data_IF_744464516062
#
_entry.id   IF_744464516062
#
_cell.length_a   1.000
_cell.length_b   1.000
_cell.length_c   1.000
_cell.angle_alpha   90.00
_cell.angle_beta   90.00
_cell.angle_gamma   90.00
#
_symmetry.space_group_name_H-M   'P 1'
#
loop_
_entity.id
_entity.type
_entity.pdbx_description
1 polymer ?
#
# COMPACT_ATOMS: atom_id res chain seq x y z
N UNK A 1 -10.61 -1.67 -5.57
CA UNK A 1 -10.32 -1.12 -6.96
C UNK A 1 -11.24 -1.81 -8.15
N UNK A 2 -12.24 -2.87 -7.52
CA UNK A 2 -13.30 -3.37 -8.79
C UNK A 2 -14.87 -2.80 -8.48
N UNK A 3 -14.80 -1.88 -7.18
CA UNK A 3 -16.40 -1.50 -7.49
C UNK A 3 -16.36 -0.25 -8.24
N UNK A 4 -15.74 0.68 -8.64
CA UNK A 4 -16.14 1.39 -9.63
C UNK A 4 -16.30 0.50 -11.15
N UNK A 5 -15.46 -0.36 -11.52
CA UNK A 5 -15.70 -0.96 -12.45
C UNK A 5 -16.57 -2.19 -12.79
N UNK A 6 -17.41 -2.53 -11.64
CA UNK A 6 -18.83 -3.50 -11.32
C UNK A 6 -19.77 -2.15 -11.53
N UNK A 7 -19.70 -1.14 -11.22
CA UNK A 7 -20.67 0.13 -11.31
C UNK A 7 -21.33 0.31 -12.85
N UNK A 8 -19.70 0.73 -13.10
CA UNK A 8 -20.03 0.52 -15.12
C UNK A 8 -19.92 0.03 -15.81
N UNK A 9 -19.91 -1.40 -15.60
CA UNK A 9 -20.54 -2.65 -16.02
C UNK A 9 -21.67 -2.87 -15.96
N UNK A 10 -22.42 -2.26 -14.97
CA UNK A 10 -24.01 -2.44 -14.19
C UNK A 10 -24.74 -1.34 -15.36
N UNK A 11 -24.04 -0.11 -15.91
CA UNK A 11 -24.55 0.89 -16.41
C UNK A 11 -24.65 1.95 -15.44
N UNK A 12 -23.95 1.94 -14.53
CA UNK A 12 -23.30 3.34 -13.61
C UNK A 12 -22.05 3.98 -13.28
N UNK A 13 -21.81 5.20 -14.32
CA UNK A 13 -20.89 5.68 -14.50
C UNK A 13 -20.48 6.96 -14.84
N UNK A 14 -19.73 7.07 -15.79
CA UNK A 14 -19.53 8.48 -16.61
C UNK A 14 -20.44 8.20 -17.79
N UNK A 15 -21.17 8.59 -18.14
CA UNK A 15 -21.85 8.81 -19.69
C UNK A 15 -21.17 8.73 -20.75
N UNK A 16 -20.26 9.36 -21.01
CA UNK A 16 -19.03 9.01 -22.47
C UNK A 16 -18.29 7.68 -22.17
N UNK A 17 -17.56 7.06 -20.77
CA UNK A 17 -17.43 5.72 -20.87
C UNK A 17 -18.13 4.50 -21.07
N UNK A 18 -19.02 4.77 -20.41
CA UNK A 18 -20.43 3.68 -21.05
C UNK A 18 -20.62 4.15 -22.29
N UNK A 19 -21.25 5.03 -22.68
CA UNK A 19 -21.57 5.05 -24.51
C UNK A 19 -20.52 4.62 -25.20
N UNK A 20 -19.12 4.93 -24.84
CA UNK A 20 -17.89 4.32 -25.87
C UNK A 20 -17.77 2.58 -25.71
N UNK A 21 -18.45 2.40 -24.61
CA UNK A 21 -18.44 0.55 -24.07
C UNK A 21 -19.79 0.09 -24.48
N UNK A 22 -21.21 0.97 -25.35
CA UNK A 22 -22.04 -0.21 -25.66
C UNK A 22 -22.51 -0.22 -24.84
N UNK A 23 -22.43 -0.17 -23.22
CA UNK A 23 -23.09 -0.39 -22.31
C UNK A 23 -24.47 0.94 -22.34
N UNK A 24 -25.68 0.33 -21.91
CA UNK A 24 -27.04 1.43 -21.41
C UNK A 24 -26.60 2.24 -20.48
N UNK A 25 -26.86 3.32 -20.47
CA UNK A 25 -26.36 4.22 -19.48
C UNK A 25 -27.95 4.27 -18.41
N UNK A 26 -28.09 3.72 -17.37
CA UNK A 26 -28.93 3.91 -16.43
C UNK A 26 -28.42 5.03 -15.37
N UNK A 27 -27.62 5.07 -15.48
CA UNK A 27 -27.59 6.22 -14.13
C UNK A 27 -25.89 6.80 -14.39
N UNK A 28 -25.89 8.46 -14.84
CA UNK A 28 -24.81 9.12 -15.42
C UNK A 28 -24.63 9.38 -13.94
N UNK A 29 -23.10 8.86 -13.41
CA UNK A 29 -22.36 9.39 -12.07
C UNK A 29 -20.83 9.53 -12.73
N UNK A 30 -20.39 10.91 -13.56
CA UNK A 30 -19.41 11.23 -13.62
C UNK A 30 -18.22 10.60 -12.59
N UNK A 31 -18.33 11.18 -11.20
CA UNK A 31 -17.80 10.84 -10.31
C UNK A 31 -17.23 9.21 -9.90
N UNK A 32 -17.88 8.40 -10.89
CA UNK A 32 -17.72 6.90 -10.28
C UNK A 32 -15.98 6.90 -10.87
N UNK A 33 -15.18 6.13 -10.17
CA UNK A 33 -13.96 5.68 -11.01
C UNK A 33 -12.89 6.87 -10.61
N UNK A 34 -13.34 8.61 -10.28
CA UNK A 34 -12.56 9.24 -9.88
C UNK A 34 -12.20 9.45 -8.04
N UNK A 35 -11.25 10.33 -7.74
CA UNK A 35 -10.39 10.42 -6.44
C UNK A 35 -10.13 8.91 -5.84
N UNK A 36 -9.52 8.61 -6.93
CA UNK A 36 -9.01 7.60 -6.45
C UNK A 36 -7.60 7.67 -5.28
N UNK A 37 -7.39 7.18 -3.93
CA UNK A 37 -6.56 7.90 -3.27
C UNK A 37 -5.72 6.74 -2.51
N UNK A 38 -4.61 6.41 -2.51
CA UNK A 38 -3.51 5.93 -2.02
C UNK A 38 -2.67 6.09 -1.14
N UNK A 39 -2.11 5.76 -0.67
CA UNK A 39 -0.39 5.75 0.25
C UNK A 39 0.33 4.99 -0.58
N UNK A 40 1.22 6.24 -0.60
CA UNK A 40 2.73 5.83 -1.61
C UNK A 40 3.62 5.75 -0.37
N UNK A 41 4.22 4.07 -0.66
CA UNK A 41 5.35 3.92 0.47
C UNK A 41 6.53 3.85 -0.28
N UNK A 42 8.03 4.26 0.56
CA UNK A 42 9.06 4.29 0.21
C UNK A 42 9.67 3.21 1.28
N UNK A 43 10.61 2.48 0.72
CA UNK A 43 11.80 1.40 1.35
C UNK A 43 12.68 2.07 1.50
N UNK A 44 13.25 3.20 2.62
CA UNK A 44 14.23 4.16 2.94
C UNK A 44 15.41 3.72 3.04
N UNK A 45 15.87 3.01 4.15
CA UNK A 45 17.06 1.78 3.96
C UNK A 45 16.79 1.05 4.83
N UNK A 46 17.63 -0.37 4.10
CA UNK A 46 17.78 -1.62 5.21
C UNK A 46 19.21 -1.11 6.04
N UNK A 47 19.06 -1.66 6.57
CA UNK A 47 20.27 -1.44 8.28
C UNK A 47 20.08 -2.93 8.79
N UNK A 48 21.11 -3.32 9.56
CA UNK A 48 22.30 -4.58 10.14
C UNK A 48 21.62 -3.80 11.48
N UNK A 49 21.23 -4.94 12.31
CA UNK A 49 21.24 -5.32 13.78
C UNK A 49 23.05 -4.72 14.32
N UNK A 50 23.27 -4.07 15.30
CA UNK A 50 24.64 -4.98 15.77
C UNK A 50 24.29 -6.35 16.74
N UNK A 51 25.02 -6.96 16.28
CA UNK A 51 25.24 -8.45 17.02
C UNK A 51 24.55 -8.63 18.40
N UNK A 52 24.95 -7.67 19.23
CA UNK A 52 24.54 -7.76 20.70
C UNK A 52 22.99 -7.13 20.58
N UNK A 53 22.47 -6.76 19.65
CA UNK A 53 20.75 -6.98 19.53
C UNK A 53 20.15 -8.13 18.83
N UNK A 54 21.01 -9.05 18.35
CA UNK A 54 20.64 -9.95 17.65
C UNK A 54 19.61 -11.02 18.66
N UNK A 55 20.14 -11.34 20.15
CA UNK A 55 19.17 -11.78 20.42
C UNK A 55 17.07 -11.55 20.54
N UNK A 56 17.40 -10.13 20.51
CA UNK A 56 16.01 -9.72 20.93
C UNK A 56 15.49 -9.43 19.45
N UNK A 57 15.63 -9.55 18.22
CA UNK A 57 15.24 -10.11 17.10
C UNK A 57 14.45 -11.14 16.79
N UNK A 58 13.00 -11.13 16.79
CA UNK A 58 12.16 -12.02 16.79
C UNK A 58 12.94 -13.19 15.51
N UNK A 59 13.08 -14.53 15.44
CA UNK A 59 13.22 -14.62 14.67
C UNK A 59 13.05 -16.44 14.79
N UNK A 60 12.94 -17.53 13.82
CA UNK A 60 13.16 -18.58 13.80
C UNK A 60 13.91 -19.52 12.93
N UNK A 61 15.00 -19.73 13.31
CA UNK A 61 15.90 -20.80 12.63
C UNK A 61 15.38 -22.00 12.45
N UNK A 62 16.41 -22.69 11.46
CA UNK A 62 15.51 -23.83 10.67
C UNK A 62 14.99 -24.92 11.72
N UNK A 63 15.95 -25.28 12.59
CA UNK A 63 15.90 -26.06 13.56
C UNK A 63 14.86 -25.87 15.22
N UNK A 64 14.22 -24.69 14.71
CA UNK A 64 13.15 -24.72 15.71
C UNK A 64 12.21 -24.31 14.94
N UNK A 65 11.73 -24.52 13.55
CA UNK A 65 10.94 -24.52 12.91
C UNK A 65 9.50 -25.02 13.29
N UNK A 66 9.83 -26.51 13.88
CA UNK A 66 8.65 -27.44 13.32
C UNK A 66 8.14 -27.22 15.22
N UNK A 67 9.23 -26.53 16.11
CA UNK A 67 8.72 -26.20 17.62
C UNK A 67 7.58 -24.96 17.57
N UNK A 68 8.34 -23.77 16.67
CA UNK A 68 7.23 -22.68 16.69
C UNK A 68 6.02 -22.95 15.95
N UNK A 69 6.05 -23.98 14.39
CA UNK A 69 4.91 -24.03 14.57
C UNK A 69 4.03 -24.92 15.67
N UNK A 70 4.29 -25.65 15.79
CA UNK A 70 3.75 -26.73 16.81
C UNK A 70 2.76 -25.53 18.01
N UNK A 71 3.55 -24.39 18.63
CA UNK A 71 3.73 -23.80 19.79
C UNK A 71 2.30 -22.85 18.54
N UNK A 72 2.38 -22.16 17.89
CA UNK A 72 1.21 -21.62 16.77
C UNK A 72 0.07 -22.58 16.63
N UNK A 73 0.06 -23.41 16.72
CA UNK A 73 -0.75 -24.23 16.24
C UNK A 73 -1.78 -24.68 17.36
N UNK A 74 -1.08 -24.83 18.59
CA UNK A 74 -1.52 -25.44 19.65
C UNK A 74 -2.45 -24.08 20.74
N UNK A 75 -1.51 -22.23 20.57
CA UNK A 75 -1.68 -21.43 21.50
C UNK A 75 -2.00 -20.59 20.69
N UNK A 76 -1.68 -20.25 19.19
CA UNK A 76 -1.68 -19.19 18.43
C UNK A 76 -0.42 -17.94 18.98
N UNK A 77 0.36 -18.89 20.35
CA UNK A 77 1.33 -17.36 20.34
C UNK A 77 2.58 -17.94 19.91
N UNK A 78 3.48 -16.94 19.87
CA UNK A 78 4.93 -16.98 19.19
C UNK A 78 5.45 -16.09 18.24
N UNK A 79 6.68 -16.25 17.50
CA UNK A 79 6.98 -15.59 16.15
C UNK A 79 5.87 -15.48 15.29
N UNK A 80 5.84 -16.50 14.34
CA UNK A 80 4.69 -16.89 13.82
C UNK A 80 3.13 -16.01 13.88
N UNK A 81 2.96 -15.58 14.99
CA UNK A 81 1.68 -14.71 15.51
C UNK A 81 2.17 -13.37 15.51
N UNK A 82 3.05 -12.72 15.51
CA UNK A 82 3.85 -11.84 15.44
C UNK A 82 3.69 -11.00 13.88
N UNK A 83 2.86 -9.61 13.55
CA UNK A 83 3.27 -8.88 12.52
C UNK A 83 4.53 -8.03 12.62
N UNK A 84 5.55 -8.30 11.32
CA UNK A 84 6.76 -8.00 11.62
C UNK A 84 6.66 -6.27 11.42
N UNK A 85 5.34 -5.61 10.79
CA UNK A 85 5.76 -4.00 10.84
C UNK A 85 5.25 -3.80 12.09
N UNK A 86 6.45 -3.43 12.91
CA UNK A 86 6.23 -3.11 14.44
C UNK A 86 6.21 -1.37 14.42
N UNK A 87 7.16 -0.71 15.46
CA UNK A 87 7.15 0.41 15.94
C UNK A 87 6.77 1.58 14.53
N UNK A 88 5.90 2.46 14.63
CA UNK A 88 5.44 3.33 13.95
C UNK A 88 5.44 4.86 14.60
N UNK A 89 6.11 5.66 13.57
CA UNK A 89 6.18 6.92 14.15
C UNK A 89 5.39 7.85 13.11
N UNK A 90 4.24 8.86 13.58
CA UNK A 90 3.74 9.92 13.02
C UNK A 90 4.21 11.16 13.08
N UNK A 91 4.29 12.02 12.02
CA UNK A 91 5.30 13.18 11.84
C UNK A 91 4.09 13.83 11.17
N UNK A 92 3.58 15.34 11.16
CA UNK A 92 3.50 16.16 10.46
C UNK A 92 4.45 17.26 10.19
N UNK A 93 4.59 16.99 8.68
CA UNK A 93 5.58 17.42 8.21
C UNK A 93 5.78 19.24 8.03
N UNK A 94 7.04 19.87 7.48
CA UNK A 94 6.87 20.84 7.21
C UNK A 94 5.56 21.76 6.80
N UNK A 95 5.21 20.73 5.45
CA UNK A 95 4.47 21.22 4.63
C UNK A 95 2.96 21.59 5.36
N UNK A 96 2.65 20.35 6.53
CA UNK A 96 1.49 20.51 7.29
C UNK A 96 1.78 21.49 8.21
N UNK A 97 2.76 22.12 9.01
CA UNK A 97 2.72 22.74 9.89
C UNK A 97 2.70 24.04 8.95
N UNK A 98 3.16 24.71 7.75
CA UNK A 98 2.99 26.27 7.18
C UNK A 98 1.38 25.93 6.60
N UNK A 99 0.53 24.66 7.00
CA UNK A 99 -1.05 25.01 6.29
C UNK A 99 -1.57 24.89 6.88
N UNK A 100 -1.01 25.49 8.34
CA UNK A 100 -1.88 25.29 9.93
C UNK A 100 -2.53 24.18 10.50
N UNK A 101 -1.80 23.05 9.94
CA UNK A 101 -2.33 21.32 10.31
C UNK A 101 -1.34 20.94 11.53
N UNK A 102 -0.19 21.63 12.37
CA UNK A 102 0.44 20.47 13.16
C UNK A 102 0.76 19.44 13.91
N UNK A 103 -0.71 19.21 14.35
CA UNK A 103 -1.04 18.00 14.96
C UNK A 103 -1.56 17.03 14.09
N UNK A 104 -1.87 16.95 12.65
CA UNK A 104 -2.68 16.06 11.75
C UNK A 104 -1.33 15.67 11.10
N UNK A 105 -1.08 14.77 11.43
CA UNK A 105 -0.36 13.75 10.46
C UNK A 105 -0.45 13.27 9.12
N UNK A 106 0.78 13.56 8.37
CA UNK A 106 1.02 13.33 6.54
C UNK A 106 2.02 12.41 6.46
N UNK A 107 2.81 12.29 7.20
CA UNK A 107 4.01 11.09 7.79
C UNK A 107 3.63 10.15 8.25
N UNK A 108 3.77 9.04 7.74
CA UNK A 108 4.24 7.58 8.63
C UNK A 108 5.55 6.88 8.33
N UNK A 109 6.45 6.46 9.57
CA UNK A 109 7.15 5.83 9.62
C UNK A 109 7.30 4.50 9.83
N UNK A 110 7.18 3.24 9.69
CA UNK A 110 6.63 2.18 10.01
C UNK A 110 8.58 1.18 9.87
N UNK A 111 8.86 0.76 11.29
CA UNK A 111 10.07 -0.15 11.22
C UNK A 111 9.41 -1.63 11.15
N UNK A 112 10.52 -2.18 9.78
CA UNK A 112 10.15 -4.12 9.86
C UNK A 112 11.26 -4.53 10.78
N UNK A 113 11.20 -5.10 11.32
CA UNK A 113 12.76 -6.11 11.89
C UNK A 113 13.11 -6.89 10.88
N UNK A 114 12.52 -7.51 10.21
CA UNK A 114 12.84 -8.37 8.99
C UNK A 114 12.29 -7.97 7.63
N UNK A 115 13.77 -7.59 7.06
CA UNK A 115 13.28 -6.53 5.79
C UNK A 115 14.51 -6.75 4.88
N UNK A 116 14.21 -7.55 3.50
CA UNK A 116 13.49 -8.37 3.33
C UNK A 116 13.35 -9.52 4.30
N UNK A 117 12.11 -10.53 4.44
CA UNK A 117 11.85 -11.47 4.98
C UNK A 117 13.14 -12.72 4.33
N UNK A 118 13.46 -13.03 5.10
CA UNK A 118 15.09 -14.34 5.35
C UNK A 118 14.82 -15.42 5.99
N UNK A 119 14.95 -16.30 5.46
CA UNK A 119 14.54 -17.96 6.08
C UNK A 119 16.44 -18.21 6.33
N UNK A 120 17.27 -17.52 6.26
CA UNK A 120 18.80 -17.78 5.89
C UNK A 120 19.13 -17.82 7.46
N UNK A 121 19.74 -18.88 7.85
CA UNK A 121 20.46 -18.70 9.28
C UNK A 121 21.44 -17.36 9.04
N UNK A 122 22.10 -17.25 8.36
CA UNK A 122 23.15 -16.14 8.28
C UNK A 122 22.85 -14.91 8.98
N UNK A 123 23.02 -14.80 10.06
CA UNK A 123 22.73 -13.81 11.34
C UNK A 123 22.90 -12.42 10.29
N UNK A 124 24.28 -12.20 9.38
CA UNK A 124 24.44 -11.40 8.68
C UNK A 124 23.78 -11.25 7.72
N UNK A 125 22.79 -12.10 7.49
CA UNK A 125 21.57 -11.41 6.01
C UNK A 125 20.70 -10.19 6.73
N UNK A 126 20.29 -10.69 7.74
CA UNK A 126 19.30 -9.98 8.84
C UNK A 126 19.57 -8.49 8.71
N UNK A 127 18.18 -7.96 8.14
CA UNK A 127 17.80 -6.49 8.03
C UNK A 127 16.75 -5.91 8.62
N UNK A 128 16.77 -5.28 9.36
CA UNK A 128 15.03 -4.15 9.17
C UNK A 128 15.64 -3.11 8.35
N UNK A 129 14.15 -2.50 7.42
CA UNK A 129 14.02 -1.42 7.02
C UNK A 129 13.15 -0.39 7.55
N UNK A 130 13.40 0.75 7.42
CA UNK A 130 12.29 1.91 7.30
C UNK A 130 11.56 2.01 6.13
N UNK A 131 10.40 2.25 6.32
CA UNK A 131 8.98 2.30 5.43
C UNK A 131 8.98 3.30 6.06
N UNK A 132 8.51 4.52 4.85
CA UNK A 132 7.67 5.64 4.62
C UNK A 132 6.61 5.96 4.02
N UNK A 133 5.47 5.90 4.43
CA UNK A 133 4.22 6.61 3.79
C UNK A 133 3.90 7.73 3.63
N UNK A 134 3.13 8.59 3.16
CA UNK A 134 2.40 9.87 2.47
C UNK A 134 0.73 9.40 3.07
N UNK A 135 0.65 9.69 4.23
CA UNK A 135 -0.89 9.49 5.11
C UNK A 135 -1.56 10.34 4.11
N UNK A 136 -1.27 11.64 3.81
CA UNK A 136 -2.51 12.63 3.17
C UNK A 136 -1.91 12.96 1.90
N UNK A 137 -1.32 12.82 0.99
CA UNK A 137 -1.09 12.85 -0.20
C UNK A 137 -2.57 13.46 -0.79
N UNK A 138 -1.91 14.91 -1.51
CA UNK A 138 -2.95 15.29 -2.50
C UNK A 138 -3.41 15.07 -3.66
N UNK A 139 -2.16 14.05 -4.39
CA UNK A 139 -2.52 13.61 -5.99
C UNK A 139 -4.07 12.85 -6.14
N UNK A 140 -4.81 12.51 -6.81
CA UNK A 140 -5.87 12.20 -6.60
C UNK A 140 -5.74 11.19 -8.68
N UNK A 141 -6.02 10.18 -8.42
CA UNK A 141 -5.83 9.35 -9.95
C UNK A 141 -7.32 8.68 -10.29
N UNK A 142 -7.14 8.12 -10.99
CA UNK A 142 -8.82 7.10 -11.40
C UNK A 142 -8.58 6.51 -11.83
N UNK A 143 -10.02 5.10 -11.78
CA UNK A 143 -9.84 4.26 -12.38
C UNK A 143 -11.21 4.25 -13.44
N UNK A 144 -10.66 3.77 -14.28
CA UNK A 144 -11.80 3.51 -15.12
C UNK A 144 -11.89 2.74 -15.86
N UNK A 145 -13.03 1.91 -17.37
CA UNK A 145 -13.11 0.94 -17.82
C UNK A 145 -12.56 0.83 -19.30
N UNK A 146 -11.65 -0.34 -19.82
CA UNK A 146 -11.05 -0.37 -20.78
C UNK A 146 -11.86 -0.66 -21.65
N UNK A 147 -12.34 0.46 -22.71
CA UNK A 147 -13.38 0.02 -23.68
C UNK A 147 -13.72 -0.66 -24.86
N UNK A 148 -12.28 -0.76 -25.41
CA UNK A 148 -11.44 -1.49 -26.46
C UNK A 148 -11.56 -2.67 -26.25
N UNK A 149 -11.17 -2.84 -24.97
CA UNK A 149 -11.01 -4.47 -24.63
C UNK A 149 -12.13 -5.30 -24.46
N UNK A 150 -13.08 -4.36 -23.67
CA UNK A 150 -14.51 -4.94 -23.02
C UNK A 150 -15.08 -5.26 -24.99
N UNK A 151 -15.43 -4.22 -25.59
CA UNK A 151 -15.76 -4.31 -26.70
C UNK A 151 -15.43 -5.44 -27.74
N UNK A 152 -14.02 -5.66 -27.64
CA UNK A 152 -13.48 -7.20 -27.80
C UNK A 152 -13.81 -8.50 -27.28
N UNK A 153 -14.66 -8.58 -26.44
CA UNK A 153 -15.09 -9.11 -26.03
C UNK A 153 -14.38 -10.01 -24.69
N UNK A 154 -12.94 -9.12 -24.03
CA UNK A 154 -12.61 -9.32 -22.53
C UNK A 154 -13.85 -9.27 -21.55
N UNK A 155 -13.50 -10.34 -20.63
CA UNK A 155 -14.48 -10.15 -19.46
C UNK A 155 -14.18 -10.45 -18.01
N UNK A 156 -12.33 -10.92 -18.20
CA UNK A 156 -11.61 -10.46 -17.18
C UNK A 156 -11.45 -9.65 -16.24
N UNK A 157 -12.33 -9.21 -15.61
CA UNK A 157 -12.16 -7.51 -14.28
C UNK A 157 -10.78 -6.92 -14.30
N UNK A 158 -9.55 -7.98 -14.41
CA UNK A 158 -7.98 -7.19 -13.73
C UNK A 158 -7.73 -7.29 -15.76
N UNK A 159 -8.32 -7.11 -16.51
CA UNK A 159 -7.47 -6.76 -17.93
C UNK A 159 -8.62 -5.59 -18.42
N UNK A 160 -9.82 -5.38 -17.91
CA UNK A 160 -10.87 -4.36 -18.03
C UNK A 160 -10.17 -3.31 -17.75
N UNK A 161 -9.49 -3.23 -16.24
CA UNK A 161 -9.68 -2.01 -15.59
C UNK A 161 -8.30 -1.22 -15.51
N UNK A 162 -8.48 0.02 -16.33
CA UNK A 162 -7.25 0.83 -16.39
C UNK A 162 -7.45 2.01 -15.27
N UNK A 163 -5.85 1.63 -14.62
CA UNK A 163 -5.69 2.60 -13.44
C UNK A 163 -4.33 3.42 -13.96
N UNK A 164 -4.90 4.73 -13.34
CA UNK A 164 -4.09 5.90 -13.25
C UNK A 164 -3.77 6.19 -11.52
N UNK A 165 -2.81 6.17 -11.39
CA UNK A 165 -2.72 6.85 -9.53
C UNK A 165 -2.12 7.89 -9.59
N UNK A 166 -1.74 8.47 -10.78
CA UNK A 166 -1.41 10.48 -10.73
C UNK A 166 -0.37 10.38 -9.54
N UNK A 167 -0.12 9.69 -9.17
CA UNK A 167 1.39 9.53 -8.32
C UNK A 167 2.42 11.36 -8.25
N UNK A 168 2.11 11.90 -7.48
CA UNK A 168 2.93 12.56 -7.29
C UNK A 168 2.78 13.74 -8.53
N UNK A 169 1.47 13.94 -9.03
CA UNK A 169 0.52 14.71 -10.20
C UNK A 169 0.75 16.59 -9.28
N UNK A 170 0.50 16.32 -8.03
CA UNK A 170 0.40 17.90 -7.06
C UNK A 170 1.91 17.54 -6.50
N UNK A 171 2.89 18.87 -6.85
CA UNK A 171 4.19 18.49 -6.45
C UNK A 171 4.45 18.62 -4.82
N UNK A 172 3.53 19.57 -4.64
CA UNK A 172 3.46 19.25 -2.57
C UNK A 172 3.66 17.55 -1.79
N UNK A 173 3.18 16.79 -2.52
CA UNK A 173 3.98 15.18 -2.40
C UNK A 173 4.72 14.97 -2.03
N UNK A 174 5.76 15.53 -3.40
CA UNK A 174 7.18 15.38 -2.84
C UNK A 174 7.68 16.17 -1.90
N UNK A 175 7.24 17.29 -1.76
CA UNK A 175 7.93 17.90 -0.77
C UNK A 175 7.62 17.32 1.06
N UNK A 176 6.71 16.50 0.96
CA UNK A 176 6.25 16.01 2.06
C UNK A 176 7.36 14.78 2.05
N UNK A 177 7.06 14.32 1.23
CA UNK A 177 8.19 13.30 0.95
C UNK A 177 9.82 12.85 0.97
N UNK A 178 10.32 14.28 0.65
CA UNK A 178 11.90 14.80 1.46
C UNK A 178 11.93 15.24 2.67
N UNK A 179 10.50 15.66 3.27
CA UNK A 179 10.64 15.77 4.88
C UNK A 179 10.72 14.87 5.85
N UNK A 180 10.68 13.82 5.24
CA UNK A 180 10.37 12.51 6.35
C UNK A 180 11.74 11.66 5.86
#
# INVERSE_FOLDING_TARGET
MNSPLLLMLSGVGPREVLEQAEIPVKVNIPAVGQNLNDHIWFMIQSFKFNASASPYIPRILEEDLEAAFTTYLETGEGVLGQVEAGPQAFHASSRAIVEGEPAWSDVRITLTTMCPLSFSDDVDSWTACYHMELDRMKSRGSVSLNTTAYLDGVRDVTKLVLIDFKAFDVASDLDVALDG
#
